data_IF_802295740327
#
_entry.id   IF_802295740327
#
_cell.length_a   1.000
_cell.length_b   1.000
_cell.length_c   1.000
_cell.angle_alpha   90.00
_cell.angle_beta   90.00
_cell.angle_gamma   90.00
#
_symmetry.space_group_name_H-M   'P 1'
#
loop_
_entity.id
_entity.type
_entity.pdbx_description
1 polymer ?
#
# COMPACT_ATOMS: atom_id res chain seq x y z
N UNK A 1 -30.94 8.97 -6.24
CA UNK A 1 -30.97 9.93 -5.24
C UNK A 1 -29.39 9.95 -4.56
N UNK A 2 -28.43 10.94 -4.56
CA UNK A 2 -27.19 11.41 -4.91
C UNK A 2 -27.57 10.68 -2.96
N UNK A 3 -26.58 9.99 -2.32
CA UNK A 3 -26.38 10.20 -0.69
C UNK A 3 -25.53 11.18 -0.45
N UNK A 4 -25.97 12.56 -0.23
CA UNK A 4 -25.57 13.17 0.55
C UNK A 4 -25.63 13.80 1.50
N UNK A 5 -25.07 12.81 2.65
CA UNK A 5 -25.17 12.91 4.28
C UNK A 5 -23.93 11.73 4.60
N UNK A 6 -23.18 12.45 5.07
CA UNK A 6 -22.16 12.46 5.92
C UNK A 6 -21.32 13.25 6.81
N UNK A 7 -21.63 14.72 6.69
CA UNK A 7 -20.65 15.84 7.84
C UNK A 7 -21.74 15.83 8.86
N UNK A 8 -21.87 14.98 10.07
CA UNK A 8 -22.02 14.72 11.34
C UNK A 8 -20.65 14.49 11.72
N UNK A 9 -19.58 14.90 10.91
CA UNK A 9 -18.54 15.31 11.95
C UNK A 9 -17.60 16.77 12.61
N UNK A 10 -17.82 16.41 14.22
CA UNK A 10 -17.04 17.76 14.15
C UNK A 10 -15.74 18.28 13.69
N UNK A 11 -15.67 19.61 13.23
CA UNK A 11 -14.55 20.35 12.53
C UNK A 11 -13.35 19.96 13.20
N UNK A 12 -12.40 19.16 13.15
CA UNK A 12 -11.11 18.74 13.69
C UNK A 12 -10.88 17.43 14.41
N UNK A 13 -12.40 16.59 14.16
CA UNK A 13 -12.32 15.25 14.55
C UNK A 13 -10.97 14.25 13.35
N UNK A 14 -10.24 13.47 13.62
CA UNK A 14 -10.16 12.69 13.16
C UNK A 14 -10.59 11.65 12.05
N UNK A 15 -10.18 11.12 10.98
CA UNK A 15 -11.27 10.79 9.85
C UNK A 15 -11.49 9.26 10.70
N UNK A 16 -10.90 8.35 11.22
CA UNK A 16 -11.12 7.08 11.86
C UNK A 16 -12.37 7.55 12.90
N UNK A 17 -12.96 8.53 13.65
CA UNK A 17 -13.72 9.01 14.60
C UNK A 17 -15.01 9.55 13.26
N UNK A 18 -15.08 9.80 12.14
CA UNK A 18 -15.83 10.40 11.61
C UNK A 18 -16.58 9.43 10.53
N UNK A 19 -15.62 8.31 10.46
CA UNK A 19 -16.52 6.90 9.74
C UNK A 19 -17.55 6.07 10.48
N UNK A 20 -18.28 5.82 10.08
CA UNK A 20 -19.38 5.42 10.67
C UNK A 20 -19.15 4.12 11.20
N UNK A 21 -19.28 3.19 12.34
CA UNK A 21 -19.10 2.02 13.14
C UNK A 21 -19.20 0.91 11.44
N UNK A 22 -20.34 1.16 11.19
CA UNK A 22 -20.95 0.18 9.97
C UNK A 22 -20.39 0.68 8.86
N UNK A 23 -19.34 1.56 8.31
CA UNK A 23 -18.83 1.86 7.42
C UNK A 23 -18.58 0.54 6.44
N UNK A 24 -18.25 -0.71 6.93
CA UNK A 24 -18.07 -2.14 6.19
C UNK A 24 -19.15 -2.47 5.83
N UNK A 25 -20.39 -1.73 6.14
CA UNK A 25 -22.25 -2.61 5.66
C UNK A 25 -22.13 -1.82 4.64
N UNK A 26 -21.27 -0.57 4.02
CA UNK A 26 -21.98 0.12 2.50
C UNK A 26 -21.36 -0.68 1.54
N UNK A 27 -22.09 -0.59 0.56
CA UNK A 27 -22.11 -1.17 -0.62
C UNK A 27 -22.46 0.30 -1.55
N UNK A 28 -21.12 0.42 -1.91
CA UNK A 28 -20.70 1.61 -2.70
C UNK A 28 -21.29 1.74 -4.00
N UNK A 29 -22.23 2.16 -4.77
CA UNK A 29 -22.60 2.08 -5.98
C UNK A 29 -21.68 2.91 -7.07
N UNK A 30 -21.00 2.19 -7.93
CA UNK A 30 -20.64 2.69 -9.27
C UNK A 30 -20.97 3.21 -9.99
N UNK A 31 -20.21 3.99 -10.67
CA UNK A 31 -21.33 4.73 -11.96
C UNK A 31 -21.38 3.40 -12.83
N UNK A 32 -20.34 2.66 -13.20
CA UNK A 32 -20.59 1.41 -13.95
C UNK A 32 -21.98 0.48 -13.17
N UNK A 33 -21.81 0.34 -11.96
CA UNK A 33 -23.39 -0.72 -11.64
C UNK A 33 -24.92 -0.09 -12.39
N UNK A 34 -24.44 0.85 -13.04
CA UNK A 34 -25.89 0.92 -13.84
C UNK A 34 -25.75 0.59 -15.56
N UNK A 35 -25.01 0.59 -15.85
CA UNK A 35 -24.33 0.14 -17.40
C UNK A 35 -23.44 -1.64 -17.45
N UNK A 36 -23.55 -1.99 -16.65
CA UNK A 36 -22.39 -3.43 -16.24
C UNK A 36 -22.81 -4.15 -14.88
N UNK A 37 -23.87 -4.20 -14.63
CA UNK A 37 -24.43 -4.92 -13.10
C UNK A 37 -23.68 -5.92 -13.32
N UNK A 38 -24.16 -7.03 -14.44
CA UNK A 38 -24.47 -8.13 -15.02
C UNK A 38 -22.67 -9.06 -15.00
N UNK A 39 -21.88 -7.67 -15.04
CA UNK A 39 -20.55 -8.00 -15.30
C UNK A 39 -19.83 -8.10 -13.89
N UNK A 40 -20.27 -7.29 -12.96
CA UNK A 40 -19.80 -6.33 -11.76
C UNK A 40 -20.02 -7.71 -11.05
N UNK A 41 -21.38 -8.15 -10.83
CA UNK A 41 -21.98 -9.15 -10.22
C UNK A 41 -21.01 -10.41 -10.48
N UNK A 42 -21.15 -10.60 -11.69
CA UNK A 42 -20.42 -12.27 -11.88
C UNK A 42 -19.31 -12.22 -11.30
N UNK A 43 -18.07 -10.94 -11.73
CA UNK A 43 -16.55 -11.03 -11.22
C UNK A 43 -16.91 -11.14 -9.78
N UNK A 44 -17.37 -9.89 -9.03
CA UNK A 44 -17.62 -10.08 -7.64
C UNK A 44 -17.78 -11.55 -6.73
N UNK A 45 -18.78 -12.28 -7.45
CA UNK A 45 -18.79 -13.69 -7.30
C UNK A 45 -17.84 -14.42 -7.06
N UNK A 46 -17.02 -14.39 -8.54
CA UNK A 46 -16.03 -15.02 -8.43
C UNK A 46 -14.66 -14.79 -7.39
N UNK A 47 -14.88 -13.53 -7.14
CA UNK A 47 -13.93 -12.85 -6.43
C UNK A 47 -13.97 -13.64 -4.86
N UNK A 48 -14.82 -14.53 -4.77
CA UNK A 48 -15.28 -14.89 -3.22
C UNK A 48 -14.04 -16.29 -3.03
N UNK A 49 -13.71 -16.56 -4.40
CA UNK A 49 -13.16 -17.86 -4.34
C UNK A 49 -11.64 -17.39 -3.93
N UNK A 50 -11.00 -16.51 -3.66
CA UNK A 50 -9.82 -15.82 -3.74
C UNK A 50 -9.68 -15.04 -2.17
N UNK A 51 -11.07 -14.40 -2.18
CA UNK A 51 -10.92 -13.42 -0.66
C UNK A 51 -10.97 -14.40 0.29
N UNK A 52 -11.15 -15.58 0.71
CA UNK A 52 -11.74 -16.50 1.63
C UNK A 52 -10.17 -17.38 1.94
N UNK A 53 -9.14 -17.61 0.75
CA UNK A 53 -8.07 -18.24 0.98
C UNK A 53 -6.61 -16.82 1.41
N UNK A 54 -7.20 -16.05 1.39
CA UNK A 54 -6.60 -14.58 1.56
C UNK A 54 -6.94 -13.88 2.99
N UNK A 55 -8.31 -14.65 3.36
CA UNK A 55 -8.41 -13.74 4.66
C UNK A 55 -7.72 -14.80 5.79
N UNK A 56 -8.06 -16.13 5.11
CA UNK A 56 -7.52 -17.51 5.98
C UNK A 56 -6.15 -17.45 5.98
N UNK A 57 -5.22 -16.76 5.25
CA UNK A 57 -3.84 -16.58 5.45
C UNK A 57 -3.51 -15.64 6.46
N UNK A 58 -4.57 -14.40 6.15
CA UNK A 58 -3.98 -13.23 7.08
C UNK A 58 -4.49 -13.80 8.61
N UNK A 59 -6.06 -13.97 9.04
CA UNK A 59 -5.83 -15.20 10.18
C UNK A 59 -5.43 -15.69 10.59
N UNK A 60 -4.73 -16.73 9.96
CA UNK A 60 -3.27 -17.48 10.35
C UNK A 60 -2.48 -16.99 10.84
N UNK A 61 -1.86 -15.87 10.12
CA UNK A 61 -0.84 -15.24 10.62
C UNK A 61 -0.94 -14.36 11.65
N UNK A 62 -2.32 -13.53 11.84
CA UNK A 62 -2.26 -13.53 13.42
C UNK A 62 -2.79 -13.70 14.08
N UNK A 63 -2.73 -14.95 14.03
CA UNK A 63 -3.15 -15.91 15.34
C UNK A 63 -1.77 -16.48 16.11
N UNK A 64 -0.56 -16.32 15.06
CA UNK A 64 0.48 -16.83 15.52
C UNK A 64 0.96 -15.98 16.92
N UNK A 65 0.73 -14.73 16.82
CA UNK A 65 0.91 -13.50 17.49
C UNK A 65 0.30 -14.15 19.18
N UNK A 66 -0.74 -14.63 19.03
CA UNK A 66 -1.77 -15.21 20.26
C UNK A 66 -1.43 -16.26 21.30
N UNK A 67 -0.08 -16.74 21.08
CA UNK A 67 -0.36 -18.68 21.85
C UNK A 67 0.13 -17.97 23.25
N UNK A 68 0.74 -16.30 23.59
CA UNK A 68 1.43 -16.24 25.19
C UNK A 68 0.06 -15.94 25.78
N UNK A 69 0.23 -16.02 27.12
CA UNK A 69 -0.60 -15.58 28.75
C UNK A 69 -0.32 -13.85 27.79
N UNK A 70 -1.14 -12.65 28.04
CA UNK A 70 -1.22 -11.87 28.51
C UNK A 70 -0.51 -10.89 27.26
N UNK A 71 -0.16 -11.88 25.98
CA UNK A 71 0.22 -10.80 24.79
C UNK A 71 -0.67 -10.20 24.28
N UNK A 72 -2.34 -10.22 24.11
CA UNK A 72 -3.35 -9.36 23.47
C UNK A 72 -3.21 -8.33 24.79
N UNK A 73 -3.42 -8.27 26.19
CA UNK A 73 -3.44 -6.80 26.63
C UNK A 73 -1.82 -6.08 25.90
N UNK A 74 -0.87 -6.63 25.80
CA UNK A 74 0.55 -6.09 25.66
C UNK A 74 0.12 -5.45 24.42
N UNK A 75 0.02 -5.79 23.57
CA UNK A 75 -0.05 -6.15 22.01
C UNK A 75 -1.15 -4.26 21.86
N UNK A 76 -2.08 -4.31 22.81
CA UNK A 76 -3.12 -3.21 22.85
C UNK A 76 -2.35 -2.25 23.40
N UNK A 77 -2.32 -1.99 24.45
CA UNK A 77 -0.69 -1.01 25.31
C UNK A 77 0.14 -0.52 24.51
N UNK A 78 0.83 -1.42 23.63
CA UNK A 78 1.87 -1.19 22.91
C UNK A 78 1.09 -0.40 21.37
N UNK A 79 -0.02 -0.75 21.22
CA UNK A 79 -0.57 -0.03 20.16
C UNK A 79 -1.26 1.52 20.39
N UNK A 80 -1.23 1.25 21.86
CA UNK A 80 -2.15 3.43 22.40
C UNK A 80 -0.93 4.02 22.00
N UNK A 81 0.22 3.39 22.42
CA UNK A 81 1.36 4.75 21.20
C UNK A 81 1.47 5.20 19.94
N UNK A 82 0.30 4.91 19.28
CA UNK A 82 0.53 5.67 17.99
C UNK A 82 -0.69 6.53 17.60
N UNK A 83 -1.73 6.80 18.24
CA UNK A 83 -2.58 7.14 18.20
C UNK A 83 -2.87 8.73 18.34
N UNK A 84 -1.45 9.39 19.62
CA UNK A 84 -1.50 10.63 19.39
C UNK A 84 -0.89 11.03 18.60
N UNK A 85 0.26 10.34 17.74
CA UNK A 85 1.01 10.55 16.74
C UNK A 85 -0.03 10.53 15.39
N UNK A 86 -0.38 9.56 15.34
CA UNK A 86 -1.76 9.57 14.40
C UNK A 86 -2.85 11.51 14.27
N UNK A 87 -3.09 11.05 15.46
CA UNK A 87 -3.78 12.13 15.88
C UNK A 87 -3.15 14.16 15.51
N UNK A 88 -1.92 13.97 15.89
CA UNK A 88 -1.54 14.99 15.34
C UNK A 88 -0.84 15.70 14.18
N UNK A 89 -0.83 14.57 13.07
CA UNK A 89 -1.25 14.68 11.45
C UNK A 89 0.19 15.25 11.30
N UNK A 90 1.56 14.76 12.05
CA UNK A 90 2.65 15.63 11.57
C UNK A 90 3.35 14.91 11.21
N UNK A 91 3.50 14.77 9.68
CA UNK A 91 4.61 13.47 9.17
C UNK A 91 6.03 13.51 9.26
N UNK A 92 6.55 14.52 10.28
CA UNK A 92 7.72 14.86 9.98
C UNK A 92 8.14 14.00 11.72
N UNK A 93 7.46 13.89 12.68
CA UNK A 93 7.58 12.87 13.94
C UNK A 93 7.30 11.53 13.38
N UNK A 94 6.74 11.16 12.97
CA UNK A 94 6.34 9.80 12.55
C UNK A 94 7.20 9.32 11.01
N UNK A 95 7.78 9.58 9.59
CA UNK A 95 8.54 9.38 9.28
C UNK A 95 9.90 10.10 8.81
N UNK A 96 10.62 10.20 9.80
CA UNK A 96 12.21 10.36 10.10
C UNK A 96 12.81 9.85 8.70
N UNK A 97 13.64 11.43 8.50
CA UNK A 97 14.35 11.22 7.10
C UNK A 97 15.42 10.45 7.05
N UNK A 98 15.41 9.35 6.02
CA UNK A 98 16.57 8.66 6.57
C UNK A 98 18.19 9.22 6.30
N UNK A 99 19.37 8.57 7.16
CA UNK A 99 20.49 8.96 6.80
C UNK A 99 21.11 8.96 5.64
N UNK A 100 21.68 10.28 5.25
CA UNK A 100 22.09 10.88 3.77
C UNK A 100 23.34 9.57 3.61
N UNK A 101 23.86 9.47 2.36
CA UNK A 101 24.53 8.63 1.61
C UNK A 101 24.41 7.09 2.36
N UNK A 102 23.50 6.51 2.69
CA UNK A 102 23.31 4.74 2.92
C UNK A 102 23.93 4.09 1.57
N UNK A 103 24.84 3.28 2.14
CA UNK A 103 25.69 2.47 1.04
C UNK A 103 24.61 1.25 0.53
N UNK A 104 24.32 1.67 -1.05
CA UNK A 104 23.09 0.42 -2.15
C UNK A 104 24.40 0.03 -2.84
N UNK A 105 24.33 -1.39 -2.86
CA UNK A 105 24.80 -2.43 -3.56
C UNK A 105 24.21 -2.68 -4.89
N UNK A 106 24.83 -2.37 -6.13
CA UNK A 106 23.66 -2.70 -7.48
C UNK A 106 24.51 -3.81 -8.04
N UNK A 107 23.70 -4.76 -8.45
CA UNK A 107 24.29 -6.11 -8.72
C UNK A 107 23.31 -6.51 -10.30
N UNK A 108 24.18 -6.45 -11.25
CA UNK A 108 23.14 -7.15 -12.99
C UNK A 108 22.59 -7.80 -12.66
N UNK A 109 21.47 -8.00 -12.45
CA UNK A 109 20.99 -8.92 -12.88
C UNK A 109 20.25 -9.76 -14.99
N UNK A 110 20.37 -11.26 -14.72
CA UNK A 110 20.14 -11.18 -16.30
C UNK A 110 19.08 -9.95 -17.32
N UNK A 111 19.55 -9.88 -18.06
CA UNK A 111 18.40 -9.35 -19.09
C UNK A 111 17.08 -10.18 -19.69
N UNK A 112 15.99 -9.10 -19.62
CA UNK A 112 14.86 -10.02 -20.31
C UNK A 112 14.74 -9.34 -21.62
N UNK A 113 14.01 -9.96 -22.25
CA UNK A 113 13.53 -9.30 -23.60
C UNK A 113 12.00 -8.76 -23.95
N UNK A 114 11.37 -8.27 -24.46
CA UNK A 114 10.25 -7.71 -25.04
C UNK A 114 9.82 -6.98 -26.42
N UNK A 115 9.31 -7.77 -26.77
CA UNK A 115 8.71 -7.59 -28.28
C UNK A 115 10.32 -7.30 -29.02
N UNK A 116 11.54 -7.79 -28.64
CA UNK A 116 12.34 -7.17 -29.28
C UNK A 116 13.25 -6.38 -28.30
N UNK A 117 13.17 -6.16 -27.76
CA UNK A 117 14.03 -4.94 -26.57
C UNK A 117 14.51 -5.57 -25.46
N UNK A 118 15.73 -4.65 -25.46
CA UNK A 118 16.25 -5.66 -23.92
C UNK A 118 16.02 -4.86 -22.78
N UNK A 119 15.55 -5.58 -21.77
CA UNK A 119 15.39 -4.86 -20.63
C UNK A 119 16.63 -5.15 -19.52
N UNK A 120 17.42 -4.28 -19.47
CA UNK A 120 18.67 -3.83 -18.34
C UNK A 120 18.36 -3.77 -16.94
N UNK A 121 18.67 -5.15 -16.25
CA UNK A 121 18.16 -5.01 -14.87
C UNK A 121 19.13 -5.05 -14.15
N UNK A 122 18.86 -4.54 -12.76
CA UNK A 122 19.76 -4.50 -11.48
C UNK A 122 19.28 -5.02 -10.39
N UNK A 123 19.59 -5.76 -9.30
CA UNK A 123 18.93 -5.33 -8.18
C UNK A 123 19.38 -4.51 -7.22
N UNK A 124 19.24 -3.70 -6.24
CA UNK A 124 19.37 -2.50 -5.61
C UNK A 124 19.06 -3.55 -4.32
N UNK A 125 20.28 -3.25 -3.28
CA UNK A 125 19.80 -3.79 -2.16
C UNK A 125 20.63 -2.90 -1.07
N UNK A 126 20.23 -2.63 0.18
CA UNK A 126 21.15 -2.16 1.04
C UNK A 126 20.80 -2.26 2.84
N UNK A 127 21.30 -2.45 4.00
CA UNK A 127 21.06 -2.36 5.16
C UNK A 127 20.26 -1.41 5.49
N UNK A 128 18.89 -1.40 5.80
CA UNK A 128 17.79 -0.62 6.07
C UNK A 128 18.00 -0.12 7.39
N UNK A 129 18.33 1.35 7.40
CA UNK A 129 18.27 2.53 8.60
C UNK A 129 17.53 2.38 9.44
N UNK A 130 16.20 1.94 9.18
CA UNK A 130 15.19 1.69 9.79
C UNK A 130 15.60 1.46 11.95
N UNK A 131 14.95 2.42 12.58
CA UNK A 131 14.47 2.01 13.66
C UNK A 131 13.35 2.01 14.11
N UNK A 132 12.93 0.98 14.38
CA UNK A 132 10.88 0.73 15.04
C UNK A 132 10.80 2.35 15.88
N UNK A 133 9.79 3.10 15.63
CA UNK A 133 9.32 3.88 15.85
C UNK A 133 8.56 3.57 18.03
N UNK A 134 8.07 2.61 18.01
CA UNK A 134 8.02 2.34 18.96
C UNK A 134 8.69 1.08 19.41
N UNK A 135 9.31 1.56 20.54
CA UNK A 135 10.41 1.12 21.66
C UNK A 135 10.20 -0.66 21.71
N UNK A 136 8.95 -0.91 21.61
CA UNK A 136 8.03 -2.20 21.85
C UNK A 136 8.15 -3.40 21.08
N UNK A 137 8.43 -2.51 19.92
CA UNK A 137 8.66 -3.21 18.53
C UNK A 137 10.46 -3.86 18.53
N UNK A 138 11.10 -2.87 19.05
CA UNK A 138 12.44 -3.16 18.77
C UNK A 138 13.45 -4.45 19.23
N UNK A 139 12.48 -5.32 20.20
CA UNK A 139 13.23 -6.50 19.99
C UNK A 139 12.55 -7.96 18.99
N UNK A 140 11.81 -7.60 18.84
CA UNK A 140 11.60 -8.26 17.39
C UNK A 140 11.85 -7.82 15.90
N UNK A 141 12.19 -6.47 16.45
CA UNK A 141 12.87 -6.21 14.87
C UNK A 141 14.12 -6.50 14.96
N UNK A 142 15.00 -6.54 15.68
CA UNK A 142 16.26 -7.16 15.75
C UNK A 142 16.70 -8.24 15.47
N UNK A 143 15.31 -9.28 15.44
CA UNK A 143 15.63 -10.62 14.87
C UNK A 143 15.28 -10.62 13.45
N UNK A 144 14.82 -9.93 13.25
CA UNK A 144 14.52 -9.94 11.66
C UNK A 144 15.66 -9.83 10.58
N UNK A 145 16.61 -10.81 10.29
CA UNK A 145 18.04 -10.70 9.51
C UNK A 145 17.34 -9.98 8.39
N UNK A 146 16.89 -10.82 7.53
CA UNK A 146 16.39 -10.61 6.07
C UNK A 146 15.51 -9.54 5.69
N UNK A 147 14.78 -9.12 6.70
CA UNK A 147 13.64 -7.97 6.90
C UNK A 147 14.62 -6.86 6.44
N UNK A 148 15.69 -6.90 7.34
CA UNK A 148 16.38 -5.93 7.52
C UNK A 148 17.16 -5.26 7.04
N UNK A 149 17.37 -6.08 5.49
CA UNK A 149 17.60 -5.55 4.14
C UNK A 149 16.94 -5.56 3.13
N UNK A 150 16.73 -3.87 2.61
CA UNK A 150 16.14 -3.94 1.68
C UNK A 150 16.68 -4.59 0.37
N UNK A 151 15.29 -4.41 -0.28
CA UNK A 151 15.73 -4.83 -2.10
C UNK A 151 14.63 -4.37 -2.93
N UNK A 152 14.77 -4.34 -4.10
CA UNK A 152 14.42 -3.67 -5.71
C UNK A 152 15.20 -4.25 -6.58
N UNK A 153 14.51 -4.22 -7.32
CA UNK A 153 14.26 -4.67 -8.82
C UNK A 153 14.49 -3.43 -10.03
N UNK A 154 15.61 -2.53 -10.14
CA UNK A 154 15.55 -1.54 -11.05
C UNK A 154 15.88 -1.79 -12.34
N UNK A 155 14.55 -1.68 -13.30
CA UNK A 155 15.13 -1.75 -14.84
C UNK A 155 15.41 0.01 -15.22
N UNK A 156 16.80 -0.44 -15.63
CA UNK A 156 17.57 0.91 -16.03
C UNK A 156 18.18 0.93 -17.39
N UNK A 157 17.56 1.85 -18.41
CA UNK A 157 18.65 1.86 -19.41
C UNK A 157 20.04 2.40 -19.59
N UNK A 158 20.52 2.96 -18.28
CA UNK A 158 22.35 2.89 -18.41
C UNK A 158 22.78 3.89 -19.08
N UNK A 159 22.02 4.91 -19.57
CA UNK A 159 22.83 5.91 -20.61
C UNK A 159 22.44 7.56 -19.83
N UNK A 160 21.39 7.66 -19.19
CA UNK A 160 21.37 9.14 -18.42
C UNK A 160 19.94 8.59 -17.50
N UNK A 161 20.17 10.10 -16.54
CA UNK A 161 18.74 9.83 -15.51
C UNK A 161 17.60 9.98 -16.38
N UNK A 162 16.50 9.12 -15.71
CA UNK A 162 15.34 9.55 -16.81
C UNK A 162 13.99 9.64 -15.68
N UNK A 163 13.02 9.78 -15.71
CA UNK A 163 11.93 9.81 -15.13
C UNK A 163 11.59 8.26 -14.78
N UNK A 164 11.17 8.30 -13.52
CA UNK A 164 11.44 7.05 -12.84
C UNK A 164 9.93 6.72 -12.13
N UNK A 165 9.80 5.10 -12.51
CA UNK A 165 8.25 5.18 -11.97
C UNK A 165 8.72 3.84 -10.98
N UNK A 166 8.41 4.40 -9.13
CA UNK A 166 8.46 3.04 -8.52
C UNK A 166 7.27 2.51 -8.68
N UNK A 167 7.30 1.03 -8.61
CA UNK A 167 6.29 0.10 -8.39
C UNK A 167 6.01 -0.62 -7.27
N UNK A 168 5.01 -0.37 -6.48
CA UNK A 168 4.72 -1.12 -5.53
C UNK A 168 4.05 -2.49 -5.75
N UNK A 169 4.23 -3.58 -5.00
CA UNK A 169 3.08 -4.68 -5.11
C UNK A 169 2.47 -4.85 -3.81
N UNK A 170 1.20 -5.81 -4.52
CA UNK A 170 0.22 -6.20 -3.27
C UNK A 170 0.56 -7.43 -2.79
N UNK A 171 -0.07 -7.51 -1.62
CA UNK A 171 0.44 -8.17 -0.43
C UNK A 171 0.44 -10.03 -1.21
N UNK A 172 1.38 -10.36 -1.40
CA UNK A 172 1.89 -12.26 -1.50
C UNK A 172 1.81 -11.97 -3.06
N UNK A 173 2.07 -10.69 -3.41
CA UNK A 173 2.28 -10.55 -5.19
C UNK A 173 3.52 -9.91 -5.54
N UNK A 174 4.47 -10.40 -4.71
CA UNK A 174 6.46 -9.88 -4.89
C UNK A 174 6.73 -10.67 -6.31
N UNK A 175 6.36 -10.95 -6.81
CA UNK A 175 7.15 -11.14 -8.23
C UNK A 175 7.00 -10.08 -9.10
N UNK A 176 8.34 -9.83 -9.68
CA UNK A 176 8.47 -8.37 -10.91
C UNK A 176 7.58 -8.75 -11.98
N UNK A 177 7.18 -9.90 -12.22
CA UNK A 177 6.63 -10.03 -13.96
C UNK A 177 5.36 -10.07 -13.41
N UNK A 178 4.84 -10.50 -12.43
CA UNK A 178 3.30 -10.12 -12.09
C UNK A 178 2.93 -8.62 -12.35
N UNK A 179 3.48 -7.72 -11.74
CA UNK A 179 3.58 -6.24 -11.70
C UNK A 179 3.53 -5.68 -13.24
N UNK A 180 4.75 -6.63 -13.42
CA UNK A 180 5.08 -5.56 -15.19
C UNK A 180 4.04 -6.23 -15.94
N UNK A 181 3.45 -6.92 -16.04
CA UNK A 181 2.31 -7.39 -16.51
C UNK A 181 1.01 -6.56 -16.33
N UNK A 182 0.65 -6.46 -15.19
CA UNK A 182 -0.39 -5.89 -14.52
C UNK A 182 -0.67 -4.51 -14.89
N UNK A 183 0.75 -3.49 -14.89
CA UNK A 183 0.64 -2.22 -14.89
C UNK A 183 1.42 -2.41 -16.62
N UNK A 184 1.98 -3.24 -17.07
CA UNK A 184 2.25 -2.85 -18.83
C UNK A 184 3.52 -2.00 -18.72
N UNK A 185 4.80 -2.17 -17.84
CA UNK A 185 5.53 -1.66 -17.74
C UNK A 185 6.64 -2.21 -18.74
N UNK A 186 6.46 -2.76 -19.06
CA UNK A 186 7.32 -3.11 -20.32
C UNK A 186 7.16 -2.06 -21.37
N UNK A 187 6.14 -1.33 -21.61
CA UNK A 187 5.73 -0.07 -22.36
C UNK A 187 6.20 0.90 -21.75
N UNK A 188 6.37 0.97 -20.71
CA UNK A 188 6.69 2.31 -20.14
C UNK A 188 8.08 2.67 -20.52
N UNK A 189 8.78 1.30 -19.81
CA UNK A 189 10.12 1.21 -20.47
C UNK A 189 10.28 1.73 -21.82
N UNK A 190 10.29 1.11 -22.66
CA UNK A 190 10.57 1.19 -23.71
C UNK A 190 10.30 2.89 -24.07
N UNK A 191 9.24 3.16 -23.60
CA UNK A 191 8.98 4.79 -24.11
C UNK A 191 10.15 5.56 -22.63
N UNK A 192 10.98 5.48 -22.45
CA UNK A 192 12.10 6.34 -21.67
C UNK A 192 11.87 6.48 -20.49
N UNK A 193 11.04 5.76 -19.64
CA UNK A 193 11.22 5.87 -18.11
C UNK A 193 11.92 4.57 -17.53
N UNK A 194 12.84 4.71 -16.56
CA UNK A 194 13.35 3.90 -15.68
C UNK A 194 11.92 3.15 -14.54
N UNK A 195 11.87 1.96 -14.29
CA UNK A 195 11.45 1.14 -13.24
C UNK A 195 11.95 0.91 -11.89
N UNK A 196 11.12 1.00 -10.94
CA UNK A 196 11.65 0.56 -9.57
C UNK A 196 10.85 -0.36 -8.73
N UNK A 197 10.92 -1.62 -8.85
CA UNK A 197 10.41 -2.54 -8.27
C UNK A 197 10.81 -2.61 -7.09
N UNK A 198 10.30 -2.56 -6.12
CA UNK A 198 10.48 -2.42 -4.82
C UNK A 198 9.50 -3.75 -4.02
N UNK A 199 10.78 -4.22 -3.15
CA UNK A 199 10.30 -5.50 -2.26
C UNK A 199 9.76 -4.98 -0.61
N UNK A 200 8.23 -4.92 -0.57
CA UNK A 200 7.57 -4.98 0.23
C UNK A 200 8.51 -5.44 1.77
N UNK A 201 8.62 -4.90 3.05
CA UNK A 201 8.85 -5.85 4.01
C UNK A 201 8.04 -7.27 4.25
N UNK A 202 9.19 -8.57 4.58
CA UNK A 202 8.62 -9.77 4.50
C UNK A 202 8.13 -10.47 3.67
N UNK A 203 8.22 -9.84 2.36
CA UNK A 203 7.91 -10.12 0.92
C UNK A 203 9.37 -10.76 -0.01
N UNK A 204 9.47 -11.46 -0.70
CA UNK A 204 10.47 -11.95 -2.20
C UNK A 204 11.56 -12.31 -0.67
N UNK A 205 12.71 -11.63 -1.15
CA UNK A 205 14.43 -11.91 0.13
C UNK A 205 13.88 -11.93 1.11
N UNK A 206 13.43 -10.43 1.60
CA UNK A 206 13.05 -10.20 2.63
C UNK A 206 12.20 -11.11 3.86
N UNK A 207 11.64 -11.90 3.01
CA UNK A 207 10.77 -13.05 4.24
C UNK A 207 11.22 -13.68 4.88
N UNK A 208 11.87 -14.14 6.29
CA UNK A 208 12.11 -14.84 7.18
C UNK A 208 12.06 -16.40 6.50
N UNK A 209 12.96 -17.16 6.67
CA UNK A 209 13.83 -18.36 6.64
C UNK A 209 12.25 -19.55 6.58
N UNK A 210 11.41 -19.53 7.55
CA UNK A 210 10.49 -20.20 8.11
C UNK A 210 9.04 -19.55 8.30
N UNK A 211 9.46 -18.44 7.58
CA UNK A 211 8.12 -17.87 7.42
C UNK A 211 6.98 -18.89 6.11
N UNK A 212 5.40 -19.06 6.72
CA UNK A 212 4.56 -20.13 6.03
C UNK A 212 4.96 -19.36 4.59
N UNK A 213 4.35 -18.06 3.98
CA UNK A 213 4.40 -17.89 2.98
C UNK A 213 5.30 -16.13 2.96
N UNK A 214 5.48 -15.79 1.67
CA UNK A 214 5.93 -14.31 1.62
C UNK A 214 4.85 -13.60 1.64
N UNK A 215 5.04 -12.58 2.94
CA UNK A 215 4.18 -11.69 3.19
C UNK A 215 3.74 -11.95 4.81
N UNK A 216 3.92 -13.06 5.13
CA UNK A 216 3.84 -13.49 6.46
C UNK A 216 3.65 -12.75 7.76
N UNK A 217 4.94 -12.27 7.57
CA UNK A 217 5.76 -11.68 8.74
C UNK A 217 4.78 -10.39 8.59
N UNK A 218 4.12 -9.60 7.65
CA UNK A 218 3.69 -8.07 7.79
C UNK A 218 2.45 -8.41 9.00
N UNK A 219 1.55 -9.71 8.88
CA UNK A 219 0.79 -9.84 10.20
C UNK A 219 1.72 -11.09 11.41
N UNK A 220 2.48 -11.74 11.05
CA UNK A 220 2.55 -12.73 11.57
C UNK A 220 3.35 -12.48 13.36
N UNK A 221 3.56 -11.47 13.11
CA UNK A 221 4.17 -10.76 14.78
C UNK A 221 3.13 -9.74 15.41
N UNK A 222 1.54 -9.61 14.77
CA UNK A 222 0.95 -8.98 15.57
C UNK A 222 1.07 -7.49 14.56
N UNK A 223 -0.22 -6.31 15.61
CA UNK A 223 -0.46 -5.48 14.50
C UNK A 223 0.29 -4.33 14.89
N UNK A 224 0.98 -4.38 16.20
CA UNK A 224 2.21 -3.34 16.61
C UNK A 224 3.51 -3.41 15.58
N UNK A 225 3.59 -5.03 15.00
CA UNK A 225 4.63 -5.25 14.09
C UNK A 225 4.05 -4.77 13.07
N UNK A 226 2.83 -4.57 12.09
CA UNK A 226 2.21 -4.52 11.33
C UNK A 226 1.99 -2.87 10.93
N UNK A 227 1.98 -1.99 11.89
CA UNK A 227 2.51 -0.42 12.33
C UNK A 227 4.11 -0.52 11.00
N UNK A 228 5.32 -1.03 12.19
CA UNK A 228 6.30 -0.86 12.27
C UNK A 228 7.01 -1.08 10.80
N UNK A 229 6.41 -2.09 10.24
CA UNK A 229 7.08 -2.42 8.70
C UNK A 229 6.13 -1.49 7.70
N UNK A 230 5.15 -0.83 7.94
CA UNK A 230 4.32 0.10 6.78
C UNK A 230 5.68 1.00 7.13
N UNK A 231 6.24 1.67 8.74
CA UNK A 231 7.02 3.02 8.65
C UNK A 231 8.17 2.27 7.94
N UNK A 232 8.67 0.94 7.93
CA UNK A 232 9.87 0.59 7.11
C UNK A 232 9.78 0.96 6.19
N UNK A 233 8.50 0.53 5.36
CA UNK A 233 8.45 0.41 4.02
C UNK A 233 8.48 1.78 3.35
N UNK A 234 8.18 2.66 4.05
CA UNK A 234 8.39 4.21 3.59
C UNK A 234 9.93 4.58 3.70
N UNK A 235 10.35 4.56 4.64
CA UNK A 235 11.45 4.84 5.13
C UNK A 235 12.48 4.40 4.03
N UNK A 236 12.47 2.86 3.87
CA UNK A 236 13.31 2.40 2.26
C UNK A 236 12.79 2.60 1.54
N UNK A 237 11.95 3.15 0.98
CA UNK A 237 11.38 4.12 -0.42
C UNK A 237 12.18 5.35 -0.12
N UNK A 238 11.76 5.87 0.97
CA UNK A 238 13.36 7.56 0.46
C UNK A 238 14.57 7.25 0.57
N UNK A 239 14.94 5.88 1.26
CA UNK A 239 16.42 6.03 0.43
C UNK A 239 16.50 5.88 -0.97
N UNK A 240 15.61 4.60 -1.37
CA UNK A 240 15.55 4.81 -3.33
C UNK A 240 15.79 6.24 -4.15
N UNK A 241 14.38 6.92 -3.04
CA UNK A 241 14.18 8.12 -3.39
C UNK A 241 15.52 9.25 -3.40
N UNK A 242 16.34 8.91 -2.32
CA UNK A 242 17.44 9.87 -2.30
C UNK A 242 18.50 8.98 -3.18
N UNK A 243 18.54 7.89 -3.28
CA UNK A 243 19.37 7.29 -4.33
C UNK A 243 19.36 8.31 -5.88
N UNK A 244 17.80 7.66 -6.51
CA UNK A 244 17.55 8.77 -7.95
C UNK A 244 17.95 10.20 -7.56
N UNK A 245 17.53 10.72 -6.36
CA UNK A 245 17.59 12.58 -6.69
C UNK A 245 18.92 12.72 -6.93
N UNK A 246 20.08 11.86 -6.13
CA UNK A 246 21.17 11.97 -6.26
C UNK A 246 21.99 11.63 -7.60
N UNK A 247 21.31 10.89 -8.14
CA UNK A 247 21.81 10.39 -9.35
C UNK A 247 21.36 11.21 -10.38
N UNK A 248 20.28 12.58 -10.12
CA UNK A 248 19.87 13.79 -11.22
C UNK A 248 18.73 13.23 -11.61
N UNK A 249 17.79 12.22 -11.16
CA UNK A 249 16.64 11.84 -11.71
C UNK A 249 15.52 13.12 -11.16
N UNK A 250 15.33 13.71 -12.41
CA UNK A 250 14.62 14.72 -12.11
C UNK A 250 12.54 14.31 -11.81
N UNK A 251 12.23 13.47 -12.23
CA UNK A 251 10.85 13.12 -11.82
C UNK A 251 10.95 11.61 -11.54
N UNK A 252 10.04 11.44 -10.41
CA UNK A 252 9.71 10.37 -9.70
C UNK A 252 8.13 10.45 -9.34
N UNK A 253 7.53 9.30 -10.14
CA UNK A 253 6.21 8.63 -10.05
C UNK A 253 6.57 7.49 -9.36
N UNK A 254 4.67 7.11 -8.17
CA UNK A 254 4.98 6.25 -8.09
C UNK A 254 3.52 5.71 -8.25
N UNK A 255 3.34 3.97 -8.53
CA UNK A 255 2.34 3.15 -8.71
C UNK A 255 2.15 2.36 -8.03
N UNK A 256 1.22 1.64 -7.51
CA UNK A 256 0.40 0.33 -6.90
C UNK A 256 -0.41 0.09 -6.54
N UNK A 257 -0.45 -1.40 -6.48
CA UNK A 257 -1.61 -2.24 -6.64
C UNK A 257 -1.96 -2.72 -5.18
N UNK A 258 -2.83 -2.99 -5.10
CA UNK A 258 -3.53 -3.31 -3.23
C UNK A 258 -2.63 -2.71 -2.53
N UNK A 259 -2.13 -3.78 -1.61
CA UNK A 259 -1.46 -2.93 -0.36
C UNK A 259 -0.01 -2.20 -0.95
N UNK A 260 0.19 -2.42 -2.42
CA UNK A 260 0.89 -1.39 -3.19
C UNK A 260 0.18 0.39 -3.47
N UNK A 261 -1.01 -0.32 -3.57
CA UNK A 261 -1.39 0.99 -3.60
C UNK A 261 -1.48 2.09 -2.36
N UNK A 262 -2.10 1.24 -1.46
CA UNK A 262 -2.02 1.84 0.05
C UNK A 262 -0.54 2.45 0.30
N UNK A 263 0.37 1.52 0.50
CA UNK A 263 1.64 2.61 0.11
C UNK A 263 2.20 3.23 -0.88
N UNK A 264 1.75 3.23 -1.55
CA UNK A 264 1.74 4.69 -3.35
C UNK A 264 1.18 5.67 -2.14
N UNK A 265 -0.29 5.63 -1.88
CA UNK A 265 -0.54 6.78 -1.52
C UNK A 265 0.19 7.31 0.18
N UNK A 266 0.41 6.55 1.13
CA UNK A 266 0.88 6.78 1.98
C UNK A 266 2.33 7.66 1.76
N UNK A 267 3.51 7.33 0.91
CA UNK A 267 4.31 7.38 0.35
C UNK A 267 3.87 9.12 -0.22
N UNK A 268 3.08 9.04 -1.12
CA UNK A 268 2.61 10.92 -1.54
C UNK A 268 1.87 11.58 -0.54
N UNK A 269 1.83 11.34 0.56
CA UNK A 269 1.12 11.87 1.35
C UNK A 269 2.23 12.08 2.87
N UNK A 270 3.16 11.79 2.56
CA UNK A 270 4.66 12.07 3.38
C UNK A 270 5.61 12.32 2.93
N UNK A 271 6.00 12.28 1.61
CA UNK A 271 6.73 12.40 0.98
C UNK A 271 6.90 13.51 -0.13
N UNK A 272 7.03 14.96 0.24
CA UNK A 272 6.69 16.19 -1.19
C UNK A 272 7.64 16.04 -2.60
N UNK A 273 8.73 14.78 -2.46
CA UNK A 273 9.61 14.55 -3.83
C UNK A 273 9.02 13.67 -5.17
N UNK A 274 7.91 13.24 -5.31
CA UNK A 274 6.68 12.91 -6.03
C UNK A 274 6.22 13.51 -7.13
N UNK A 275 6.31 13.16 -7.93
CA UNK A 275 6.03 14.01 -9.34
C UNK A 275 4.10 13.79 -9.74
N UNK A 276 4.12 12.57 -9.21
CA UNK A 276 2.81 12.13 -9.01
C UNK A 276 2.34 10.43 -8.86
N UNK A 277 0.92 10.42 -8.06
CA UNK A 277 0.67 9.13 -7.46
C UNK A 277 -0.32 8.24 -8.44
N UNK A 278 0.08 6.69 -8.78
CA UNK A 278 -0.94 5.82 -8.99
C UNK A 278 -1.30 4.94 -8.26
N UNK A 279 -2.75 4.53 -6.96
CA UNK A 279 -3.21 3.80 -6.06
C UNK A 279 -4.19 3.37 -7.22
N UNK A 280 -3.70 1.88 -8.09
CA UNK A 280 -4.55 0.98 -7.96
C UNK A 280 -5.40 0.03 -6.81
N UNK A 281 -6.34 -0.17 -6.88
CA UNK A 281 -7.47 -0.64 -6.11
C UNK A 281 -6.91 -0.95 -4.51
N UNK A 282 -6.88 0.52 -4.31
CA UNK A 282 -6.00 0.46 -3.08
C UNK A 282 -6.62 0.15 -1.42
N UNK A 283 -6.22 -1.16 -0.72
CA UNK A 283 -7.37 -0.81 1.13
C UNK A 283 -6.92 0.28 1.89
N UNK A 284 -7.92 1.39 1.82
CA UNK A 284 -7.33 2.24 2.26
C UNK A 284 -7.68 2.38 3.95
N UNK A 285 -8.68 1.62 4.22
CA UNK A 285 -8.90 0.78 5.77
C UNK A 285 -8.46 -0.16 6.10
N UNK A 286 -7.58 -0.39 6.63
CA UNK A 286 -7.27 -2.07 6.90
C UNK A 286 -8.39 -3.01 7.82
N UNK A 287 -8.36 -1.85 8.81
CA UNK A 287 -9.20 -2.31 9.96
C UNK A 287 -10.48 -2.95 9.34
N UNK A 288 -11.28 -1.82 8.26
CA UNK A 288 -12.57 -2.25 7.92
C UNK A 288 -12.15 -3.54 6.91
N UNK A 289 -11.33 -3.41 6.55
CA UNK A 289 -11.22 -4.60 5.29
C UNK A 289 -11.28 -5.77 5.89
N UNK A 290 -10.07 -5.81 7.19
CA UNK A 290 -10.15 -7.11 7.47
C UNK A 290 -11.45 -7.32 8.98
N UNK A 291 -12.80 -6.75 9.17
CA UNK A 291 -13.29 -6.81 9.84
C UNK A 291 -14.40 -7.49 8.97
N UNK A 292 -14.43 -7.28 7.45
CA UNK A 292 -15.05 -7.83 6.35
C UNK A 292 -14.78 -9.19 5.88
N UNK A 293 -13.47 -9.26 6.07
CA UNK A 293 -12.82 -10.55 5.75
C UNK A 293 -12.96 -11.87 6.95
N UNK A 294 -13.76 -12.94 6.18
CA UNK A 294 -13.77 -14.12 7.18
C UNK A 294 -13.22 -15.12 6.91
N UNK A 295 -12.07 -15.46 7.43
CA UNK A 295 -12.63 -15.78 8.95
C UNK A 295 -11.30 -14.65 9.61
N UNK A 296 -11.08 -13.96 9.42
CA UNK A 296 -9.95 -12.31 10.06
C UNK A 296 -10.93 -11.32 11.07
N UNK A 297 -11.94 -11.44 10.28
CA UNK A 297 -13.18 -10.13 10.94
C UNK A 297 -13.42 -10.85 12.22
N UNK A 298 -13.82 -12.16 12.42
CA UNK A 298 -14.49 -12.53 13.31
C UNK A 298 -13.59 -13.06 14.69
N UNK A 299 -11.98 -13.17 13.98
CA UNK A 299 -10.74 -13.02 14.99
C UNK A 299 -10.61 -11.64 15.51
N UNK A 300 -10.21 -10.69 14.51
CA UNK A 300 -10.39 -9.31 15.17
C UNK A 300 -11.71 -8.86 15.70
N UNK A 301 -12.94 -8.76 15.89
CA UNK A 301 -13.62 -8.72 17.15
C UNK A 301 -14.03 -9.70 17.77
N UNK A 302 -12.95 -10.75 17.79
CA UNK A 302 -13.14 -11.76 19.17
C UNK A 302 -12.24 -10.48 20.38
N UNK A 303 -10.97 -10.36 19.72
CA UNK A 303 -10.08 -9.62 20.10
C UNK A 303 -10.22 -7.62 20.47
N UNK A 304 -10.37 -7.42 19.89
CA UNK A 304 -11.22 -5.90 20.28
C UNK A 304 -12.27 -6.23 21.48
N UNK A 305 -13.55 -7.31 21.37
CA UNK A 305 -14.13 -7.14 22.87
C UNK A 305 -13.51 -7.70 23.83
N UNK A 306 -12.48 -8.51 23.91
CA UNK A 306 -11.78 -8.94 24.85
C UNK A 306 -10.74 -7.67 25.42
N UNK A 307 -10.61 -6.49 25.00
CA UNK A 307 -9.87 -5.79 25.22
C UNK A 307 -10.94 -4.32 25.79
N UNK A 308 -11.80 -4.24 25.34
CA UNK A 308 -13.37 -3.42 25.12
C UNK A 308 -12.67 -2.36 24.07
N UNK A 309 -12.34 -2.27 23.12
CA UNK A 309 -12.15 -1.81 21.86
C UNK A 309 -12.97 -1.47 20.77
N UNK A 310 -13.56 -0.41 20.63
CA UNK A 310 -14.31 -0.29 19.27
C UNK A 310 -13.76 0.03 18.22
N UNK A 311 -14.66 0.11 17.09
CA UNK A 311 -14.37 0.32 15.42
C UNK A 311 -13.07 1.56 15.14
N UNK A 312 -13.54 2.76 15.94
CA UNK A 312 -13.28 3.58 15.87
C UNK A 312 -11.82 3.82 16.32
N UNK A 313 -11.85 3.31 17.65
CA UNK A 313 -10.56 3.14 18.55
C UNK A 313 -9.71 2.59 17.98
N UNK A 314 -10.04 1.41 17.51
CA UNK A 314 -9.00 0.00 16.45
C UNK A 314 -8.48 0.68 15.11
N UNK A 315 -9.42 1.71 14.65
CA UNK A 315 -8.72 2.37 13.26
C UNK A 315 -7.49 3.15 14.09
N UNK A 316 -7.92 3.97 14.76
CA UNK A 316 -7.19 5.01 15.42
C UNK A 316 -5.71 4.70 15.94
N UNK A 317 -5.87 3.09 16.43
CA UNK A 317 -4.73 2.59 16.75
C UNK A 317 -3.90 1.88 15.62
N UNK A 318 -4.07 1.92 14.81
CA UNK A 318 -3.33 1.72 13.14
C UNK A 318 -3.13 3.31 12.42
N UNK A 319 -3.85 4.00 12.79
CA UNK A 319 -4.19 5.17 11.71
C UNK A 319 -2.79 6.19 11.28
N UNK A 320 -1.50 5.60 12.39
CA UNK A 320 0.09 6.12 12.19
C UNK A 320 0.46 6.04 10.47
N UNK A 321 0.14 4.90 10.22
CA UNK A 321 0.64 4.65 8.68
C UNK A 321 -0.31 4.37 7.62
N UNK A 322 -1.77 5.51 8.07
CA UNK A 322 -2.60 5.37 6.98
C UNK A 322 -2.38 6.87 6.28
N UNK A 323 -2.90 7.20 4.76
CA UNK A 323 -2.82 8.01 4.27
C UNK A 323 -3.29 9.25 4.89
N UNK A 324 -4.46 8.97 5.07
CA UNK A 324 -5.72 9.60 5.68
C UNK A 324 -5.75 10.37 6.71
N UNK A 325 -4.60 10.20 7.47
CA UNK A 325 -3.85 11.14 8.77
C UNK A 325 -3.15 11.99 8.47
N UNK A 326 -2.36 12.55 6.75
CA UNK A 326 -1.52 13.48 7.29
C UNK A 326 -2.47 14.82 5.87
N UNK A 327 -1.70 15.94 6.26
CA UNK A 327 -2.38 16.67 5.11
C UNK A 327 -0.88 16.13 3.52
N UNK A 328 -1.01 15.39 2.95
CA UNK A 328 -0.29 15.24 1.74
C UNK A 328 -0.05 16.89 0.90
N UNK A 329 1.28 16.39 0.64
CA UNK A 329 2.24 17.68 0.18
C UNK A 329 1.23 18.01 -1.18
N UNK A 330 1.24 16.74 -1.80
CA UNK A 330 0.75 16.16 -3.12
C UNK A 330 -0.64 16.86 -4.10
N UNK A 331 -0.46 17.62 -4.34
CA UNK A 331 -1.71 18.36 -5.28
C UNK A 331 -2.50 17.03 -5.96
N UNK A 332 -3.89 17.23 -5.46
CA UNK A 332 -5.22 15.96 -6.34
C UNK A 332 -4.52 15.77 -7.72
N UNK A 333 -4.80 16.68 -8.22
CA UNK A 333 -4.59 16.66 -9.62
C UNK A 333 -2.93 15.74 -10.31
N UNK A 334 -2.15 15.74 -9.43
CA UNK A 334 -1.84 14.44 -9.81
C UNK A 334 -2.08 13.32 -9.34
N UNK A 335 -2.58 13.39 -8.65
CA UNK A 335 -3.20 11.62 -8.23
C UNK A 335 -4.50 11.16 -9.02
N UNK A 336 -4.27 9.62 -9.58
CA UNK A 336 -4.85 9.04 -10.29
C UNK A 336 -5.39 7.77 -9.18
N UNK A 337 -6.87 7.70 -9.35
CA UNK A 337 -6.69 6.68 -8.17
C UNK A 337 -7.60 5.51 -9.20
N UNK A 338 -7.11 4.27 -9.40
CA UNK A 338 -8.02 3.20 -10.24
C UNK A 338 -8.78 2.71 -9.03
N UNK A 339 -10.27 2.17 -9.46
CA UNK A 339 -10.66 1.74 -8.59
C UNK A 339 -11.22 0.48 -9.66
N UNK A 340 -11.83 -0.93 -9.25
CA UNK A 340 -12.34 -2.09 -9.49
C UNK A 340 -13.68 -1.56 -9.12
N UNK A 341 -14.98 -2.08 -9.98
CA UNK A 341 -16.56 -1.88 -9.37
C UNK A 341 -17.07 -3.25 -8.83
N UNK A 342 -16.13 -4.40 -8.98
CA UNK A 342 -17.00 -5.21 -8.38
C UNK A 342 -15.62 -5.81 -7.61
N UNK A 343 -15.04 -5.15 -7.23
CA UNK A 343 -13.77 -5.47 -5.70
C UNK A 343 -14.66 -5.48 -4.81
N UNK A 344 -14.51 -7.01 -3.62
CA UNK A 344 -14.75 -6.98 -2.81
C UNK A 344 -14.02 -7.18 -1.53
N UNK A 345 -12.23 -7.11 -1.89
CA UNK A 345 -11.59 -7.39 -0.82
C UNK A 345 -11.15 -6.40 -0.60
N UNK A 346 -10.64 -4.63 -1.56
CA UNK A 346 -11.12 -3.32 -1.10
C UNK A 346 -12.22 -2.51 -1.62
N UNK A 347 -13.32 -2.88 -1.14
CA UNK A 347 -14.31 -2.87 -1.65
C UNK A 347 -14.33 -0.85 -2.22
N UNK A 348 -15.09 -0.03 -2.91
CA UNK A 348 -14.92 0.53 -3.85
C UNK A 348 -15.17 1.88 -3.28
N UNK A 349 -15.84 1.86 -1.75
CA UNK A 349 -15.63 2.97 -0.43
C UNK A 349 -14.31 3.38 -0.56
N UNK A 350 -13.27 2.36 -0.18
CA UNK A 350 -11.84 2.63 -0.40
C UNK A 350 -11.41 3.43 -1.11
N UNK A 351 -11.88 3.32 -2.47
CA UNK A 351 -11.06 4.08 -3.24
C UNK A 351 -11.84 6.07 -3.35
N UNK A 352 -13.17 5.96 -2.87
CA UNK A 352 -13.67 7.11 -2.35
C UNK A 352 -13.44 7.75 -1.53
N UNK A 353 -12.85 6.96 -0.77
CA UNK A 353 -12.31 7.80 0.79
C UNK A 353 -10.84 8.91 0.12
N UNK A 354 -10.41 7.75 -0.19
CA UNK A 354 -8.84 8.36 -0.73
C UNK A 354 -9.16 9.18 -2.05
N UNK A 355 -9.71 9.23 -2.56
CA UNK A 355 -10.66 10.61 -3.61
C UNK A 355 -11.17 11.62 -2.86
N UNK A 356 -12.31 11.48 -1.61
CA UNK A 356 -11.95 12.89 -1.12
C UNK A 356 -10.87 13.15 -0.12
N UNK A 357 -10.10 12.64 0.40
CA UNK A 357 -8.76 12.65 0.67
C UNK A 357 -8.07 13.77 0.06
N UNK A 358 -8.25 13.70 -1.42
CA UNK A 358 -7.29 14.62 -1.89
C UNK A 358 -8.31 14.98 -3.51
N UNK A 359 -8.98 16.37 -2.90
CA UNK A 359 -10.12 17.23 -3.73
C UNK A 359 -8.96 17.16 -5.32
N UNK A 360 -10.19 17.29 -5.97
CA UNK A 360 -9.41 17.27 -8.15
C UNK A 360 -8.49 16.09 -8.13
N UNK A 361 -8.68 14.92 -7.57
CA UNK A 361 -7.49 13.85 -7.83
C UNK A 361 -8.88 13.28 -8.75
N UNK A 362 -8.16 12.45 -9.83
CA UNK A 362 -9.04 11.77 -10.69
C UNK A 362 -9.05 10.06 -10.40
N UNK A 363 -10.24 10.03 -10.67
CA UNK A 363 -10.79 9.20 -10.11
C UNK A 363 -11.73 7.72 -11.58
N UNK A 364 -10.93 6.66 -11.09
CA UNK A 364 -11.34 5.69 -12.93
C UNK A 364 -11.97 4.94 -12.19
N UNK A 365 -12.90 4.02 -12.69
CA UNK A 365 -13.84 2.71 -12.46
C UNK A 365 -13.34 1.45 -13.81
N UNK A 366 -13.04 0.56 -13.39
CA UNK A 366 -12.92 -0.51 -14.86
C UNK A 366 -13.75 -1.67 -14.18
N UNK A 367 -14.34 -2.04 -15.10
CA UNK A 367 -15.69 -3.21 -14.90
C UNK A 367 -15.55 -4.45 -14.44
N UNK A 368 -14.59 -4.61 -13.72
CA UNK A 368 -13.89 -5.61 -12.84
C UNK A 368 -13.89 -5.79 -11.90
N UNK A 369 -12.71 -6.30 -10.80
CA UNK A 369 -12.69 -6.69 -8.93
C UNK A 369 -11.30 -6.29 -8.81
N UNK A 370 -10.98 -6.73 -7.61
CA UNK A 370 -9.22 -6.70 -7.08
C UNK A 370 -8.25 -7.51 -7.91
N UNK A 371 -8.87 -8.40 -8.51
CA UNK A 371 -7.99 -9.63 -9.03
C UNK A 371 -7.97 -9.18 -10.83
N UNK A 372 -9.20 -9.20 -11.22
CA UNK A 372 -9.87 -9.21 -12.88
C UNK A 372 -10.03 -7.87 -12.67
N UNK A 373 -9.06 -7.43 -13.86
CA UNK A 373 -8.89 -6.21 -14.24
C UNK A 373 -9.78 -5.58 -16.07
N UNK A 374 -10.70 -6.60 -15.25
CA UNK A 374 -11.78 -6.31 -17.01
C UNK A 374 -11.76 -5.04 -17.17
N UNK A 375 -11.53 -4.64 -18.89
CA UNK A 375 -11.16 -3.26 -19.31
C UNK A 375 -10.11 -2.60 -19.31
N UNK A 376 -8.98 -3.06 -18.70
CA UNK A 376 -7.69 -3.31 -18.13
C UNK A 376 -6.93 -1.83 -19.54
N UNK A 377 -7.27 -2.17 -20.66
CA UNK A 377 -6.39 -1.27 -21.89
C UNK A 377 -6.99 -0.18 -21.41
N UNK A 378 -8.33 0.40 -20.70
CA UNK A 378 -8.55 1.90 -20.53
C UNK A 378 -7.38 2.37 -19.75
N UNK A 379 -7.87 1.56 -18.66
CA UNK A 379 -7.30 2.40 -17.48
C UNK A 379 -5.69 2.77 -17.50
N UNK A 380 -5.54 1.78 -18.26
CA UNK A 380 -3.73 1.76 -19.17
C UNK A 380 -3.44 2.80 -19.46
N UNK A 381 -4.03 3.05 -20.54
CA UNK A 381 -4.30 4.40 -21.56
C UNK A 381 -3.84 5.67 -20.35
N UNK A 382 -5.05 5.63 -19.57
CA UNK A 382 -5.42 6.84 -18.67
C UNK A 382 -4.11 7.04 -18.11
N UNK A 383 -3.58 6.12 -17.33
CA UNK A 383 -2.42 5.56 -16.53
C UNK A 383 -0.89 6.64 -17.36
N UNK A 384 -1.11 5.72 -18.90
CA UNK A 384 0.09 6.73 -19.78
C UNK A 384 -0.51 7.69 -20.09
N UNK A 385 -1.24 8.59 -19.63
CA UNK A 385 -1.52 9.72 -20.10
C UNK A 385 -0.98 10.88 -18.82
N UNK A 386 -1.41 9.99 -17.92
CA UNK A 386 -1.05 10.37 -16.38
C UNK A 386 0.15 10.67 -16.21
N UNK A 387 0.57 9.63 -16.24
CA UNK A 387 2.54 9.68 -16.02
C UNK A 387 2.93 10.76 -17.39
N UNK A 388 2.99 10.69 -18.66
CA UNK A 388 3.69 11.40 -19.30
C UNK A 388 3.79 13.09 -19.27
N UNK A 389 1.94 13.55 -18.93
CA UNK A 389 2.04 14.82 -18.23
C UNK A 389 2.89 14.82 -16.97
N UNK A 390 2.79 14.07 -16.41
CA UNK A 390 3.83 15.05 -15.24
C UNK A 390 5.37 14.14 -14.99
N UNK A 391 5.96 13.47 -15.85
CA UNK A 391 6.59 13.31 -16.24
C UNK A 391 7.54 14.11 -17.13
N UNK A 392 6.47 15.15 -17.99
CA UNK A 392 7.27 16.15 -18.67
C UNK A 392 7.23 17.63 -18.58
N UNK A 393 6.54 17.93 -17.19
CA UNK A 393 6.30 19.27 -16.99
C UNK A 393 7.88 19.16 -16.21
#
# INVERSE_FOLDING_TARGET
MRPTQARNGTPGSPWWEQLPDDFRGHIGDTELDASHWLQVQSVAALERFVRVPLATAVATAMTTSLSEPGRVAREFEALRFYEPLARAGDATRVFVAPPKDVPIEARPLCSTWWRGTEIKRRELRFTSPFVPLNPAAAPGFARLKRNAVSHAEHWCHGDTPRPTLIVLHGFAADMPWVNASALALHSLYHAGHDILLFTFPHHGPRAEPCAPFRGYGVFGNGLLHFNEVTLQAIHDLRVFIDLFRSRGVERIGAAGISLGGYTAALLASVDDRLDYCIPVVPGVSPIDAFLDWQPTGMLLSSLMRSQGVGVAEMRGLVAVHNPLSYESPMAGERVLIIGGAGDIVTRPRHVELLHHHWPRSTMHWFAGSHLLHLGRDDYLRRMRVHIDRWSQQ
#
